data_IF_474186909039
#
_entry.id   IF_474186909039
#
_cell.length_a   1.000
_cell.length_b   1.000
_cell.length_c   1.000
_cell.angle_alpha   90.00
_cell.angle_beta   90.00
_cell.angle_gamma   90.00
#
_symmetry.space_group_name_H-M   'P 1'
#
loop_
_entity.id
_entity.type
_entity.pdbx_description
1 polymer ?
#
# COMPACT_ATOMS: atom_id res chain seq x y z
N UNK A 1 16.91 -39.32 -37.35
CA UNK A 1 17.05 -38.44 -35.99
C UNK A 1 15.33 -38.41 -35.74
N UNK A 2 14.83 -38.71 -33.94
CA UNK A 2 13.70 -38.67 -34.09
C UNK A 2 13.56 -37.44 -32.96
N UNK A 3 13.01 -36.53 -32.60
CA UNK A 3 13.13 -35.36 -31.54
C UNK A 3 11.48 -36.13 -30.96
N UNK A 4 11.78 -36.59 -29.91
CA UNK A 4 11.03 -36.99 -28.67
C UNK A 4 9.83 -35.72 -27.99
N UNK A 5 9.30 -34.64 -28.61
CA UNK A 5 9.02 -33.89 -27.54
C UNK A 5 7.41 -34.23 -26.19
N UNK A 6 8.52 -34.18 -25.67
CA UNK A 6 7.81 -34.58 -24.52
C UNK A 6 7.14 -33.47 -23.55
N UNK A 7 5.78 -33.65 -23.70
CA UNK A 7 4.61 -32.23 -22.85
C UNK A 7 4.34 -32.75 -21.67
N UNK A 8 4.81 -31.77 -20.61
CA UNK A 8 5.26 -31.59 -19.30
C UNK A 8 4.04 -30.67 -19.18
N UNK A 9 2.93 -31.26 -19.16
CA UNK A 9 1.66 -30.45 -18.44
C UNK A 9 2.10 -29.89 -17.03
N UNK A 10 1.65 -28.78 -17.52
CA UNK A 10 1.80 -27.41 -16.58
C UNK A 10 0.96 -27.72 -15.11
N UNK A 11 0.42 -28.76 -14.41
CA UNK A 11 -0.11 -29.42 -13.31
C UNK A 11 1.39 -29.80 -12.83
N UNK A 12 2.56 -30.61 -13.55
CA UNK A 12 3.35 -31.56 -13.03
C UNK A 12 4.58 -30.41 -12.61
N UNK A 13 4.22 -29.07 -12.68
CA UNK A 13 5.11 -28.26 -12.63
C UNK A 13 4.90 -28.07 -11.46
N UNK A 14 3.49 -27.57 -11.08
CA UNK A 14 3.14 -27.23 -9.32
C UNK A 14 3.19 -28.45 -8.48
N UNK A 15 2.91 -29.25 -9.50
CA UNK A 15 2.79 -30.69 -7.88
C UNK A 15 4.15 -30.76 -7.47
N UNK A 16 5.27 -30.22 -8.03
CA UNK A 16 6.32 -30.80 -7.25
C UNK A 16 7.49 -29.82 -6.34
N UNK A 17 6.49 -28.52 -6.04
CA UNK A 17 6.91 -27.66 -5.18
C UNK A 17 5.76 -28.22 -3.96
N UNK A 18 5.18 -28.64 -3.73
CA UNK A 18 4.32 -29.41 -2.64
C UNK A 18 4.66 -30.27 -2.11
N UNK A 19 5.71 -31.33 -2.56
CA UNK A 19 6.07 -32.41 -2.06
C UNK A 19 7.31 -32.51 -2.04
N UNK A 20 8.17 -31.37 -2.28
CA UNK A 20 9.52 -31.33 -1.50
C UNK A 20 9.76 -30.71 -0.04
N UNK A 21 8.74 -30.66 0.66
CA UNK A 21 8.89 -30.50 2.33
C UNK A 21 8.24 -31.10 2.98
N UNK A 22 8.00 -32.27 3.02
CA UNK A 22 7.10 -33.61 3.70
C UNK A 22 8.71 -34.14 3.86
N UNK A 23 9.83 -34.03 4.89
CA UNK A 23 10.41 -35.19 5.25
C UNK A 23 10.15 -35.13 6.62
N UNK A 24 9.01 -36.84 6.10
CA UNK A 24 9.18 -37.66 7.65
C UNK A 24 10.28 -38.34 8.07
N UNK A 25 10.85 -37.87 9.50
CA UNK A 25 11.74 -37.89 10.30
C UNK A 25 11.62 -39.16 10.32
N UNK A 26 12.18 -40.51 10.16
CA UNK A 26 12.68 -42.02 10.36
C UNK A 26 13.10 -42.06 11.78
N UNK A 27 12.66 -42.68 12.59
CA UNK A 27 12.85 -43.55 14.14
C UNK A 27 13.73 -43.79 13.84
N UNK A 28 14.92 -44.46 14.62
CA UNK A 28 15.69 -44.83 15.14
C UNK A 28 15.40 -45.25 16.36
N UNK A 29 14.37 -47.00 16.69
CA UNK A 29 14.61 -47.09 17.94
C UNK A 29 16.07 -47.40 18.67
N UNK A 30 15.41 -47.08 20.17
CA UNK A 30 16.80 -47.55 21.06
C UNK A 30 16.22 -47.01 22.37
N UNK A 31 15.80 -47.92 23.13
CA UNK A 31 15.11 -47.91 24.39
C UNK A 31 16.67 -47.64 25.10
N UNK A 32 16.50 -46.23 26.10
CA UNK A 32 17.54 -46.34 27.38
C UNK A 32 16.59 -45.06 28.21
N UNK A 33 16.45 -45.30 29.55
CA UNK A 33 15.55 -44.17 30.82
C UNK A 33 16.97 -43.48 30.83
N UNK A 34 16.36 -41.84 30.70
CA UNK A 34 15.87 -41.20 31.95
C UNK A 34 15.17 -39.48 31.52
N UNK A 35 14.59 -39.38 32.76
CA UNK A 35 13.91 -37.99 33.16
C UNK A 35 12.56 -37.20 31.99
N UNK A 36 12.17 -37.27 32.97
CA UNK A 36 10.49 -36.66 32.30
C UNK A 36 10.33 -35.31 33.62
N UNK A 37 10.45 -34.72 32.94
CA UNK A 37 10.76 -32.74 33.47
C UNK A 37 11.61 -31.86 32.61
N UNK A 38 11.27 -30.92 31.92
CA UNK A 38 9.79 -29.80 32.08
C UNK A 38 9.21 -29.71 30.81
N UNK A 39 7.96 -29.91 30.58
CA UNK A 39 6.60 -29.37 29.95
C UNK A 39 6.98 -28.25 28.84
N UNK A 40 6.82 -28.80 27.97
CA UNK A 40 6.79 -28.30 26.42
C UNK A 40 5.63 -27.39 26.88
N UNK A 41 6.01 -25.71 26.58
CA UNK A 41 4.91 -24.45 26.75
C UNK A 41 4.73 -23.71 25.68
N UNK A 42 6.11 -23.84 24.49
CA UNK A 42 6.28 -22.77 23.60
C UNK A 42 5.64 -23.39 22.15
N UNK A 43 4.92 -24.22 21.89
CA UNK A 43 4.24 -24.42 20.50
C UNK A 43 3.01 -24.94 19.95
N UNK A 44 2.05 -23.73 20.87
CA UNK A 44 0.60 -23.60 20.78
C UNK A 44 0.18 -22.54 20.87
N UNK A 45 0.90 -20.98 20.30
CA UNK A 45 0.06 -20.02 19.94
C UNK A 45 -0.76 -20.16 18.98
N UNK A 46 -2.47 -19.72 19.12
CA UNK A 46 -3.08 -20.43 18.01
C UNK A 46 -2.58 -19.21 17.03
N UNK A 47 -2.53 -19.61 15.74
CA UNK A 47 -2.50 -18.93 14.48
C UNK A 47 -3.49 -17.73 14.84
N UNK A 48 -3.54 -16.64 15.38
CA UNK A 48 -5.09 -15.60 14.97
C UNK A 48 -4.67 -14.93 13.74
N UNK A 49 -5.71 -15.25 12.83
CA UNK A 49 -5.71 -14.27 11.31
C UNK A 49 -6.67 -13.24 12.05
N UNK A 50 -5.45 -12.07 11.93
CA UNK A 50 -6.25 -10.50 12.86
C UNK A 50 -6.16 -9.79 11.05
N UNK A 51 -7.11 -8.62 10.94
CA UNK A 51 -7.17 -7.93 10.29
C UNK A 51 -6.28 -6.73 10.88
N UNK A 52 -5.27 -6.15 10.60
CA UNK A 52 -4.41 -5.33 10.73
C UNK A 52 -4.76 -3.68 10.07
N UNK A 53 -5.34 -2.83 10.74
CA UNK A 53 -5.00 -1.68 9.33
C UNK A 53 -3.66 -1.48 8.67
N UNK A 54 -3.59 -1.11 7.65
CA UNK A 54 -2.07 -0.83 6.94
C UNK A 54 -1.33 0.37 7.59
N UNK A 55 0.13 0.69 7.69
CA UNK A 55 0.39 1.78 8.19
C UNK A 55 0.14 3.20 7.39
N UNK A 56 -0.43 3.49 6.36
CA UNK A 56 -0.77 4.17 5.76
C UNK A 56 -2.01 4.71 6.07
N UNK A 57 -2.93 3.78 6.66
CA UNK A 57 -4.26 4.26 6.60
C UNK A 57 -4.01 4.71 7.85
N UNK A 58 -3.71 4.18 8.81
CA UNK A 58 -3.43 4.81 10.66
C UNK A 58 -3.06 6.23 10.37
N UNK A 59 -2.15 6.14 9.70
CA UNK A 59 -1.16 7.88 9.72
C UNK A 59 -2.74 8.85 9.14
N UNK A 60 -3.38 8.37 8.08
CA UNK A 60 -4.12 9.23 7.35
C UNK A 60 -5.06 9.33 8.45
N UNK A 61 -5.72 8.47 9.43
CA UNK A 61 -6.71 8.84 10.50
C UNK A 61 -6.07 9.85 11.32
N UNK A 62 -4.75 9.49 11.95
CA UNK A 62 -4.36 10.41 12.65
C UNK A 62 -3.71 11.53 12.61
N UNK A 63 -4.12 12.11 11.01
CA UNK A 63 -3.83 13.41 10.68
C UNK A 63 -5.03 13.97 10.29
N UNK A 64 -6.34 13.74 10.46
CA UNK A 64 -7.42 13.73 9.94
C UNK A 64 -8.10 15.66 10.66
N UNK A 65 -7.61 15.65 11.96
CA UNK A 65 -7.77 16.44 12.41
C UNK A 65 -7.03 18.19 11.81
N UNK A 66 -5.70 17.56 10.93
CA UNK A 66 -4.12 18.29 11.11
C UNK A 66 -4.59 18.90 9.41
N UNK A 67 -5.26 18.02 8.76
CA UNK A 67 -5.47 18.34 7.05
C UNK A 67 -6.80 19.00 7.20
N UNK A 68 -7.78 19.91 7.73
CA UNK A 68 -8.86 20.34 7.86
C UNK A 68 -8.82 21.42 7.43
N UNK A 69 -9.36 21.56 6.30
CA UNK A 69 -9.42 22.95 5.37
C UNK A 69 -8.74 22.93 4.22
N UNK A 70 -7.58 21.68 3.88
CA UNK A 70 -7.03 21.50 2.64
C UNK A 70 -7.14 22.62 1.21
N UNK A 71 -8.33 22.17 1.37
CA UNK A 71 -8.89 22.81 -0.08
C UNK A 71 -9.54 24.44 0.15
N UNK A 72 -8.81 25.26 1.29
CA UNK A 72 -10.14 26.09 1.63
C UNK A 72 -9.35 27.44 0.77
N UNK A 73 -8.18 26.96 0.63
CA UNK A 73 -7.19 28.55 -0.30
C UNK A 73 -5.81 27.28 -0.53
N UNK A 74 -5.13 28.26 -1.91
CA UNK A 74 -3.87 27.80 -2.36
C UNK A 74 -2.70 27.25 -1.17
N UNK A 75 -2.19 27.94 -0.29
CA UNK A 75 -1.66 28.44 0.83
C UNK A 75 -2.22 27.12 1.81
N UNK A 76 -3.42 26.72 2.01
CA UNK A 76 -3.89 25.99 2.89
C UNK A 76 -3.70 24.44 2.18
N UNK A 77 -3.78 24.25 1.03
CA UNK A 77 -3.76 23.33 0.05
C UNK A 77 -2.02 22.53 0.28
N UNK A 78 -1.27 23.75 -0.38
CA UNK A 78 0.26 23.70 -0.21
C UNK A 78 0.70 23.36 1.19
N UNK A 79 0.55 24.19 2.67
CA UNK A 79 0.55 23.90 3.66
C UNK A 79 0.50 22.32 4.44
N UNK A 80 -0.58 21.40 3.87
CA UNK A 80 -1.17 20.64 3.89
C UNK A 80 -0.58 19.28 3.25
N UNK A 81 -0.48 20.09 2.03
CA UNK A 81 0.53 19.03 1.31
C UNK A 81 1.95 18.50 1.38
N UNK A 82 2.23 19.95 1.99
CA UNK A 82 3.67 19.76 2.96
C UNK A 82 3.49 18.65 3.62
N UNK A 83 2.81 19.00 4.97
CA UNK A 83 2.53 17.87 5.96
C UNK A 83 2.23 16.70 5.60
N UNK A 84 1.37 16.51 4.47
CA UNK A 84 1.42 14.59 4.01
C UNK A 84 2.55 14.20 3.88
N UNK A 85 3.54 15.06 2.72
CA UNK A 85 4.67 14.55 2.45
C UNK A 85 5.72 14.50 3.97
N UNK A 86 5.78 15.11 4.93
CA UNK A 86 6.89 14.91 5.77
C UNK A 86 5.97 13.75 6.55
N UNK A 87 4.73 13.51 6.45
CA UNK A 87 4.69 12.34 7.21
C UNK A 87 4.78 10.53 6.12
N UNK A 88 5.18 11.27 5.26
CA UNK A 88 5.23 10.16 3.91
C UNK A 88 4.57 9.74 3.56
N UNK A 89 2.90 10.20 3.41
CA UNK A 89 1.96 9.93 2.35
C UNK A 89 2.30 9.86 1.17
N UNK A 90 2.55 11.51 1.21
CA UNK A 90 3.08 11.93 -0.56
C UNK A 90 4.28 11.84 -0.39
N UNK A 91 4.73 11.72 -1.69
CA UNK A 91 6.18 11.29 -2.43
C UNK A 91 6.56 12.70 -2.96
N UNK A 92 7.57 12.61 -3.33
CA UNK A 92 8.52 13.86 -3.56
C UNK A 92 8.12 13.99 -5.61
N UNK A 93 7.37 12.92 -6.29
CA UNK A 93 6.80 13.46 -7.36
C UNK A 93 5.67 13.83 -7.35
N UNK A 94 4.77 13.23 -6.32
CA UNK A 94 3.44 13.82 -6.14
C UNK A 94 3.07 15.42 -5.43
N UNK A 95 5.11 16.18 -4.95
CA UNK A 95 5.10 17.28 -4.58
C UNK A 95 5.17 18.20 -5.88
N UNK A 96 5.79 17.85 -6.90
CA UNK A 96 5.71 18.46 -8.22
C UNK A 96 4.49 18.35 -8.56
N UNK A 97 3.71 17.40 -8.72
CA UNK A 97 1.88 17.73 -9.14
C UNK A 97 1.17 19.28 -8.32
N UNK A 98 1.69 18.83 -6.83
CA UNK A 98 1.48 19.62 -5.41
C UNK A 98 1.38 21.28 -6.37
N UNK A 99 3.02 21.67 -6.71
CA UNK A 99 3.36 22.87 -6.80
C UNK A 99 3.27 23.31 -8.38
N UNK A 100 2.94 22.34 -9.30
CA UNK A 100 2.09 22.55 -10.75
C UNK A 100 0.53 23.57 -10.11
N UNK A 101 -0.01 22.06 -9.48
CA UNK A 101 -1.63 22.24 -9.12
C UNK A 101 -1.69 24.20 -8.38
N UNK A 102 -0.89 24.02 -7.21
CA UNK A 102 -0.46 25.65 -6.47
C UNK A 102 -0.97 26.96 -7.53
N UNK A 103 0.12 26.64 -8.47
CA UNK A 103 0.08 28.01 -9.48
C UNK A 103 -1.50 27.79 -10.39
N UNK A 104 -1.34 26.54 -10.73
CA UNK A 104 -2.51 26.73 -12.08
C UNK A 104 -3.75 26.75 -11.73
N UNK A 105 -3.99 26.02 -10.40
CA UNK A 105 -5.62 26.26 -9.78
C UNK A 105 -6.00 27.09 -8.94
N UNK A 106 -6.59 28.44 -9.12
CA UNK A 106 -6.47 29.57 -8.10
C UNK A 106 -8.18 29.24 -6.87
N UNK A 107 -8.20 28.15 -7.75
CA UNK A 107 -9.10 27.31 -5.96
C UNK A 107 -9.09 25.78 -6.18
N UNK A 108 -8.23 24.83 -5.38
CA UNK A 108 -7.90 23.93 -5.66
C UNK A 108 -8.78 23.21 -4.48
N UNK A 109 -9.60 22.61 -5.82
CA UNK A 109 -10.84 21.31 -5.39
C UNK A 109 -10.57 20.54 -6.48
N UNK A 110 -11.34 19.34 -6.21
CA UNK A 110 -10.75 18.08 -7.12
C UNK A 110 -11.50 18.68 -8.53
N UNK A 111 -12.71 19.20 -8.62
CA UNK A 111 -13.10 19.76 -10.13
C UNK A 111 -12.19 20.68 -10.72
N UNK A 112 -11.56 21.35 -10.30
CA UNK A 112 -10.66 22.25 -10.78
C UNK A 112 -9.26 21.50 -11.14
N UNK A 113 -8.74 20.79 -10.63
CA UNK A 113 -7.78 19.47 -11.02
C UNK A 113 -8.17 18.84 -11.94
N UNK A 114 -9.64 18.28 -12.10
CA UNK A 114 -9.65 17.45 -13.27
C UNK A 114 -9.89 18.18 -14.45
N UNK A 115 -10.52 19.57 -14.45
CA UNK A 115 -10.01 20.46 -15.45
C UNK A 115 -8.90 20.62 -15.86
N UNK A 116 -8.05 21.01 -15.42
CA UNK A 116 -6.39 21.30 -15.59
C UNK A 116 -6.17 19.92 -16.43
N UNK A 117 -6.07 18.71 -15.87
CA UNK A 117 -5.83 17.35 -15.78
C UNK A 117 -6.56 17.12 -17.78
N UNK A 118 -7.88 17.68 -18.47
CA UNK A 118 -8.15 17.41 -19.00
C UNK A 118 -7.74 18.70 -20.46
N UNK A 119 -6.17 19.49 -20.12
CA UNK A 119 -5.76 20.10 -20.56
C UNK A 119 -4.61 19.70 -21.77
N UNK A 120 -4.82 20.11 -23.11
CA UNK A 120 -4.26 19.70 -24.13
C UNK A 120 -2.81 19.63 -24.06
N UNK A 121 -2.03 21.05 -23.80
CA UNK A 121 -0.82 21.12 -23.31
C UNK A 121 -0.17 20.79 -22.38
N UNK A 122 -0.37 19.66 -21.28
CA UNK A 122 0.45 19.13 -20.60
C UNK A 122 0.88 18.06 -21.11
N UNK A 123 1.84 17.72 -20.59
CA UNK A 123 2.73 16.43 -21.27
C UNK A 123 1.94 15.14 -20.47
N UNK A 124 1.94 13.61 -21.39
CA UNK A 124 1.43 12.78 -20.66
C UNK A 124 1.80 12.24 -19.35
N UNK A 125 3.17 12.74 -18.92
CA UNK A 125 4.07 12.50 -17.59
C UNK A 125 3.01 13.02 -16.75
N UNK A 126 3.12 14.75 -16.82
CA UNK A 126 2.32 15.46 -15.87
C UNK A 126 1.34 14.95 -15.80
N UNK A 127 0.34 14.66 -16.95
CA UNK A 127 -0.73 14.38 -16.30
C UNK A 127 -1.14 13.26 -15.88
N UNK A 128 0.12 12.28 -15.95
CA UNK A 128 0.31 10.99 -14.41
C UNK A 128 0.33 11.49 -13.81
N UNK A 129 1.56 12.18 -12.88
CA UNK A 129 1.55 12.97 -11.44
C UNK A 129 0.48 13.59 -11.53
N UNK A 130 -0.49 14.25 -11.84
CA UNK A 130 -1.83 15.08 -11.19
C UNK A 130 -2.42 14.04 -11.13
N UNK A 131 -3.15 12.90 -12.01
CA UNK A 131 -4.40 11.68 -11.79
C UNK A 131 -3.46 11.13 -10.57
N UNK A 132 -2.15 10.76 -10.33
CA UNK A 132 -1.92 9.92 -8.98
C UNK A 132 -1.87 10.61 -7.95
N UNK A 133 -1.44 12.03 -7.78
CA UNK A 133 -2.38 13.06 -6.50
C UNK A 133 -3.51 12.74 -6.31
N UNK A 134 -3.81 13.63 -7.28
CA UNK A 134 -5.85 13.41 -6.74
C UNK A 134 -6.15 12.41 -6.58
N UNK A 135 -6.42 11.23 -6.88
CA UNK A 135 -6.36 10.07 -6.56
C UNK A 135 -6.24 9.58 -4.87
N UNK A 136 -4.56 9.82 -4.58
CA UNK A 136 -4.99 9.89 -3.04
C UNK A 136 -5.49 10.90 -2.16
N UNK A 137 -5.47 11.77 -2.82
CA UNK A 137 -6.25 13.46 -2.19
C UNK A 137 -7.48 12.88 -2.31
N UNK A 138 -8.27 12.58 -2.73
CA UNK A 138 -9.24 11.74 -3.03
C UNK A 138 -9.64 10.88 -1.82
N UNK A 139 -8.18 9.78 -2.12
CA UNK A 139 -8.13 8.76 -0.88
C UNK A 139 -8.40 9.27 0.68
N UNK A 140 -7.49 10.18 0.36
CA UNK A 140 -7.32 11.22 2.10
C UNK A 140 -8.73 11.58 2.48
N UNK A 141 -9.23 12.73 1.34
CA UNK A 141 -10.30 12.87 1.62
C UNK A 141 -11.36 12.30 2.30
N UNK A 142 -11.66 11.24 1.89
CA UNK A 142 -12.93 10.05 1.92
C UNK A 142 -11.88 9.57 2.99
N UNK A 143 -11.42 9.05 3.48
CA UNK A 143 -10.72 8.14 4.99
C UNK A 143 -11.20 9.21 6.31
N UNK A 144 -10.86 10.41 5.68
CA UNK A 144 -10.95 11.94 7.20
C UNK A 144 -12.15 12.05 6.84
N UNK A 145 -13.13 11.17 6.09
CA UNK A 145 -14.50 11.97 6.01
C UNK A 145 -15.02 13.42 5.64
N UNK A 146 -14.11 13.83 4.60
CA UNK A 146 -14.40 14.92 3.69
C UNK A 146 -13.23 16.22 4.03
N UNK A 147 -12.50 15.95 5.57
CA UNK A 147 -12.04 16.45 5.87
C UNK A 147 -10.88 17.85 5.44
N UNK A 148 -10.79 17.69 4.17
CA UNK A 148 -9.67 18.00 3.39
C UNK A 148 -10.98 19.53 2.56
N UNK A 149 -12.35 19.02 2.83
CA UNK A 149 -13.55 19.73 1.53
C UNK A 149 -14.12 20.72 2.75
N UNK A 150 -13.81 20.54 4.09
CA UNK A 150 -14.65 20.90 5.03
C UNK A 150 -14.63 22.49 5.47
#
# INVERSE_FOLDING_TARGET
MNIQNNSTDLKDIFSQSYHRNVLSPSLPQNNSHSEVSLLENNFHKPIEDSFVPSKEYTKIIELQDQIKGGFKDVNSFVVISEKLHKEGILNNDDMIAVDFLAKESPKPDFDEFNKIMQNDYLSLEMKGLISRLVQKLEMIDYLSKGAMSA
#
